data_IF_159477864043
#
_entry.id   IF_159477864043
#
_cell.length_a   1.000
_cell.length_b   1.000
_cell.length_c   1.000
_cell.angle_alpha   90.00
_cell.angle_beta   90.00
_cell.angle_gamma   90.00
#
_symmetry.space_group_name_H-M   'P 1'
#
loop_
_entity.id
_entity.type
_entity.pdbx_description
1 polymer ?
#
# COMPACT_ATOMS: atom_id res chain seq x y z
N UNK A 1 2.43 37.26 30.41
CA UNK A 1 2.21 35.61 31.49
C UNK A 1 1.20 35.03 29.88
N UNK A 2 2.34 33.88 30.28
CA UNK A 2 2.96 33.25 28.72
C UNK A 2 1.74 32.62 27.52
N UNK A 3 1.69 32.95 26.41
CA UNK A 3 1.01 32.03 25.18
C UNK A 3 1.43 30.71 25.19
N UNK A 4 0.27 29.81 25.29
CA UNK A 4 0.59 28.65 24.87
C UNK A 4 -0.84 27.99 24.53
N UNK A 5 -1.71 28.47 23.79
CA UNK A 5 -3.17 27.93 23.77
C UNK A 5 -3.42 28.23 22.17
N UNK A 6 -2.91 27.95 21.26
CA UNK A 6 -3.27 27.99 19.79
C UNK A 6 -2.70 27.17 18.82
N UNK A 7 -1.17 25.74 19.03
CA UNK A 7 -1.00 25.37 18.85
C UNK A 7 -1.09 23.75 18.94
N UNK A 8 -2.55 23.48 19.56
CA UNK A 8 -3.10 22.37 19.74
C UNK A 8 -3.99 22.11 18.98
N UNK A 9 -4.54 23.06 17.93
CA UNK A 9 -5.95 22.80 17.38
C UNK A 9 -5.96 22.50 15.61
N UNK A 10 -4.39 22.27 15.35
CA UNK A 10 -5.12 21.90 14.14
C UNK A 10 -4.34 20.14 13.73
N UNK A 11 -3.95 19.17 14.64
CA UNK A 11 -4.03 18.41 14.74
C UNK A 11 -5.55 17.62 14.59
N UNK A 12 -6.39 17.56 13.19
CA UNK A 12 -7.70 17.07 13.24
C UNK A 12 -7.30 15.27 12.98
N UNK A 13 -8.05 14.77 14.20
CA UNK A 13 -7.64 13.21 14.10
C UNK A 13 -8.10 12.83 12.33
N UNK A 14 -9.16 13.32 11.73
CA UNK A 14 -9.43 13.59 10.64
C UNK A 14 -8.44 13.90 9.72
N UNK A 15 -7.51 14.58 9.81
CA UNK A 15 -6.56 14.92 8.65
C UNK A 15 -5.48 13.41 8.62
N UNK A 16 -4.98 13.38 9.91
CA UNK A 16 -3.85 12.18 10.49
C UNK A 16 -4.38 10.74 9.77
N UNK A 17 -6.08 10.81 9.74
CA UNK A 17 -6.00 9.38 9.56
C UNK A 17 -6.58 9.09 7.65
N UNK A 18 -7.57 10.70 7.37
CA UNK A 18 -8.49 10.68 5.75
C UNK A 18 -6.83 10.81 4.80
N UNK A 19 -5.67 11.71 5.24
CA UNK A 19 -4.62 11.82 4.15
C UNK A 19 -4.27 10.31 4.18
N UNK A 20 -4.05 9.65 4.64
CA UNK A 20 -3.52 7.78 4.27
C UNK A 20 -4.79 7.19 3.90
N UNK A 21 -6.04 7.58 4.06
CA UNK A 21 -6.57 6.74 2.96
C UNK A 21 -7.09 7.17 1.37
N UNK A 22 -6.85 8.45 1.37
CA UNK A 22 -6.84 9.10 0.04
C UNK A 22 -5.54 8.22 -0.94
N UNK A 23 -4.70 8.15 -0.41
CA UNK A 23 -3.25 8.04 -0.67
C UNK A 23 -3.29 6.06 -1.03
N UNK A 24 -3.98 5.46 0.09
CA UNK A 24 -4.37 4.33 -0.12
C UNK A 24 -5.27 3.83 -1.70
N UNK A 25 -6.52 4.80 -1.47
CA UNK A 25 -7.48 4.69 -2.89
C UNK A 25 -6.66 4.99 -4.10
N UNK A 26 -5.42 5.71 -4.22
CA UNK A 26 -5.03 6.17 -5.20
C UNK A 26 -3.88 4.90 -5.55
N UNK A 27 -3.35 4.28 -4.56
CA UNK A 27 -2.53 2.80 -4.50
C UNK A 27 -3.29 1.73 -5.23
N UNK A 28 -4.68 1.60 -4.50
CA UNK A 28 -5.40 0.44 -5.61
C UNK A 28 -5.75 0.64 -6.90
N UNK A 29 -6.04 1.61 -6.95
CA UNK A 29 -5.86 2.33 -8.99
C UNK A 29 -4.92 1.97 -9.54
N UNK A 30 -3.78 1.67 -8.95
CA UNK A 30 -2.77 1.58 -9.14
C UNK A 30 -2.24 -0.06 -9.51
N UNK A 31 -2.60 -0.06 -8.36
CA UNK A 31 -2.94 -2.15 -8.74
C UNK A 31 -3.52 -2.46 -9.29
N UNK A 32 -5.11 -2.28 -9.73
CA UNK A 32 -5.53 -2.37 -10.59
C UNK A 32 -5.13 -1.89 -12.28
N UNK A 33 -4.59 -1.04 -12.07
CA UNK A 33 -3.93 -0.69 -13.54
C UNK A 33 -2.77 -1.43 -13.57
N UNK A 34 -2.13 -2.29 -12.82
CA UNK A 34 -0.83 -3.21 -12.68
C UNK A 34 -1.40 -4.71 -12.93
N UNK A 35 -2.61 -4.54 -12.86
CA UNK A 35 -3.05 -5.63 -12.91
C UNK A 35 -3.35 -5.70 -14.34
N UNK A 36 -4.10 -5.04 -14.88
CA UNK A 36 -4.32 -4.64 -16.65
C UNK A 36 -3.14 -4.84 -17.36
N UNK A 37 -2.15 -4.22 -16.61
CA UNK A 37 -0.88 -4.37 -17.23
C UNK A 37 -0.08 -5.78 -17.31
N UNK A 38 -0.42 -6.48 -16.57
CA UNK A 38 0.22 -7.44 -16.25
C UNK A 38 -0.42 -8.70 -17.03
N UNK A 39 -1.82 -8.95 -17.13
CA UNK A 39 -2.98 -9.62 -18.13
C UNK A 39 -2.74 -9.40 -19.54
N UNK A 40 -2.56 -7.95 -19.80
CA UNK A 40 -2.89 -7.22 -21.50
C UNK A 40 -1.56 -7.22 -22.00
N UNK A 41 -0.28 -7.05 -21.08
CA UNK A 41 1.16 -6.89 -21.73
C UNK A 41 2.23 -7.62 -21.10
N UNK A 42 2.25 -8.45 -19.82
CA UNK A 42 3.48 -8.84 -19.52
C UNK A 42 3.15 -10.27 -19.71
N UNK A 43 1.84 -11.30 -19.68
CA UNK A 43 1.91 -12.19 -19.25
C UNK A 43 2.52 -12.86 -20.63
N UNK A 44 1.70 -12.32 -21.78
CA UNK A 44 1.90 -12.56 -23.21
C UNK A 44 3.02 -12.22 -24.14
N UNK A 45 3.91 -11.02 -22.93
CA UNK A 45 5.18 -11.22 -23.62
C UNK A 45 6.33 -12.38 -23.49
N UNK A 46 6.16 -12.03 -21.91
CA UNK A 46 7.45 -12.77 -21.19
C UNK A 46 7.18 -14.32 -19.91
N UNK A 47 5.96 -14.42 -20.98
CA UNK A 47 5.09 -15.79 -20.07
C UNK A 47 4.28 -15.50 -18.36
N UNK A 48 3.78 -16.51 -18.27
CA UNK A 48 2.77 -16.27 -17.02
C UNK A 48 4.34 -16.51 -15.50
N UNK A 49 4.42 -17.16 -15.29
CA UNK A 49 5.41 -16.69 -14.10
C UNK A 49 6.43 -15.70 -13.94
N UNK A 50 7.01 -15.38 -15.02
CA UNK A 50 8.03 -13.90 -15.03
C UNK A 50 7.24 -12.70 -15.15
N UNK A 51 5.70 -12.81 -15.78
CA UNK A 51 4.87 -11.69 -15.37
C UNK A 51 4.39 -11.65 -14.57
N UNK A 52 3.98 -12.52 -13.61
CA UNK A 52 3.58 -11.98 -12.42
C UNK A 52 5.04 -11.00 -11.11
N UNK A 53 5.60 -12.01 -11.29
CA UNK A 53 7.56 -11.79 -10.94
C UNK A 53 7.43 -10.28 -11.13
N UNK A 54 7.44 -9.86 -12.27
CA UNK A 54 7.57 -8.52 -13.28
C UNK A 54 6.76 -7.45 -12.38
N UNK A 55 5.07 -7.73 -12.42
CA UNK A 55 4.23 -6.83 -12.22
C UNK A 55 4.23 -6.84 -10.74
N UNK A 56 4.59 -7.61 -9.89
CA UNK A 56 4.58 -7.31 -8.38
C UNK A 56 5.91 -6.66 -8.15
N UNK A 57 7.00 -6.94 -8.86
CA UNK A 57 8.08 -5.84 -8.64
C UNK A 57 7.73 -4.26 -8.89
N UNK A 58 6.56 -4.04 -10.23
CA UNK A 58 6.14 -2.61 -10.50
C UNK A 58 5.44 -2.31 -9.77
N UNK A 59 4.48 -3.06 -9.44
CA UNK A 59 3.79 -2.58 -7.73
C UNK A 59 4.45 -2.43 -6.68
N UNK A 60 5.34 -2.86 -5.77
CA UNK A 60 5.89 -2.85 -4.82
C UNK A 60 7.05 -1.64 -5.35
N UNK A 61 7.70 -1.51 -6.28
CA UNK A 61 8.03 0.05 -6.74
C UNK A 61 7.25 1.70 -6.85
N UNK A 62 6.26 0.89 -7.08
CA UNK A 62 4.96 2.26 -7.13
C UNK A 62 4.22 2.46 -5.61
N UNK A 63 4.36 1.41 -4.56
CA UNK A 63 4.14 1.84 -3.44
C UNK A 63 4.95 2.31 -2.66
N UNK A 64 6.47 2.15 -2.49
CA UNK A 64 7.38 2.70 -2.10
C UNK A 64 7.34 3.96 -2.79
N UNK A 65 7.25 4.03 -3.84
CA UNK A 65 7.62 5.85 -4.33
C UNK A 65 6.13 6.95 -4.24
N UNK A 66 5.40 5.80 -4.08
CA UNK A 66 3.84 6.99 -3.46
C UNK A 66 4.05 6.87 -1.89
N UNK A 67 4.64 6.05 -1.68
CA UNK A 67 4.80 6.27 0.36
C UNK A 67 5.38 7.37 0.23
N UNK A 68 7.02 7.08 -0.43
CA UNK A 68 7.99 8.55 -0.41
C UNK A 68 7.22 9.72 -0.59
N UNK A 69 6.99 9.79 -1.67
CA UNK A 69 6.29 11.14 -2.00
C UNK A 69 4.91 11.58 -1.31
N UNK A 70 4.41 10.92 -0.56
CA UNK A 70 3.73 11.44 0.46
C UNK A 70 4.67 11.92 1.55
N UNK A 71 5.01 11.25 1.90
CA UNK A 71 5.95 11.55 3.52
C UNK A 71 6.59 12.80 3.26
N UNK A 72 7.28 12.62 2.24
CA UNK A 72 8.16 14.02 1.57
C UNK A 72 7.69 15.37 1.61
N UNK A 73 5.98 15.52 1.93
CA UNK A 73 5.07 16.66 1.30
C UNK A 73 4.30 16.90 2.09
N UNK A 74 4.31 15.64 3.31
CA UNK A 74 3.05 16.10 4.07
C UNK A 74 3.97 16.84 5.62
N UNK A 75 3.20 17.85 6.03
CA UNK A 75 3.70 19.00 6.95
C UNK A 75 3.25 17.84 8.60
N UNK A 76 2.52 16.74 8.34
CA UNK A 76 1.83 16.07 9.79
C UNK A 76 3.53 15.23 10.28
N UNK A 77 3.85 15.85 11.17
CA UNK A 77 4.53 14.69 12.04
C UNK A 77 4.10 13.87 12.39
N UNK A 78 4.26 12.69 12.42
CA UNK A 78 3.86 11.24 12.91
C UNK A 78 4.85 10.38 13.32
N UNK A 79 4.07 10.00 14.48
CA UNK A 79 4.55 9.17 15.74
C UNK A 79 4.76 8.27 15.46
N UNK A 80 5.90 7.12 15.77
CA UNK A 80 5.95 5.42 15.21
C UNK A 80 5.04 4.82 15.40
N UNK A 81 3.95 5.13 16.36
CA UNK A 81 2.71 4.21 16.30
C UNK A 81 1.87 4.78 15.50
N UNK A 82 1.45 5.97 15.06
CA UNK A 82 0.83 6.80 14.05
C UNK A 82 1.69 5.80 12.62
N UNK A 83 2.47 5.82 12.35
CA UNK A 83 3.16 5.33 11.11
C UNK A 83 2.70 3.96 11.11
N UNK A 84 3.00 2.82 11.73
CA UNK A 84 2.52 1.60 12.39
C UNK A 84 1.23 1.70 11.66
N UNK A 85 0.24 2.17 12.64
CA UNK A 85 -1.05 1.88 11.94
C UNK A 85 -1.41 2.24 10.84
N UNK A 86 -0.81 3.64 10.22
CA UNK A 86 -1.02 3.24 8.44
C UNK A 86 -0.92 2.03 7.52
N UNK A 87 0.10 1.79 8.28
CA UNK A 87 1.15 0.21 7.34
C UNK A 87 0.28 -0.44 7.72
N UNK A 88 -0.65 -0.72 8.83
CA UNK A 88 -1.66 -1.65 9.27
C UNK A 88 -2.74 -1.28 8.08
N UNK A 89 -3.10 -0.29 8.25
CA UNK A 89 -4.35 0.03 7.49
C UNK A 89 -4.16 -0.45 6.29
N UNK A 90 -3.35 0.40 5.65
CA UNK A 90 -3.65 -0.15 4.33
C UNK A 90 -2.80 -1.47 3.87
N UNK A 91 -2.59 -2.56 4.56
CA UNK A 91 -2.49 -3.90 4.44
C UNK A 91 -3.94 -4.32 4.61
N UNK A 92 -4.49 -3.88 5.58
CA UNK A 92 -5.73 -4.46 5.60
C UNK A 92 -7.09 -4.62 5.05
N UNK A 93 -6.87 -3.55 4.37
CA UNK A 93 -7.07 -2.90 3.16
C UNK A 93 -7.30 -3.04 1.98
N UNK A 94 -5.94 -3.72 1.57
CA UNK A 94 -5.78 -4.34 0.47
C UNK A 94 -5.55 -5.53 0.20
N UNK A 95 -6.17 -6.28 1.56
CA UNK A 95 -6.14 -7.44 1.75
C UNK A 95 -7.74 -7.57 1.73
N UNK A 96 -8.56 -7.03 2.03
CA UNK A 96 -9.83 -6.45 1.73
C UNK A 96 -10.29 -6.66 0.81
N UNK A 97 -9.51 -5.60 -0.27
CA UNK A 97 -10.20 -5.32 -1.46
C UNK A 97 -9.66 -6.53 -2.50
N UNK A 98 -8.52 -7.38 -2.12
CA UNK A 98 -8.39 -8.56 -3.03
C UNK A 98 -9.61 -9.52 -2.99
N UNK A 99 -9.85 -10.19 -1.58
CA UNK A 99 -10.91 -10.61 -1.35
C UNK A 99 -12.45 -9.80 -1.65
N UNK A 100 -12.51 -8.92 -1.76
CA UNK A 100 -13.38 -8.35 -2.55
C UNK A 100 -13.42 -8.09 -4.14
N UNK A 101 -12.93 -8.53 -5.00
CA UNK A 101 -12.42 -8.16 -6.36
C UNK A 101 -12.55 -9.57 -6.51
N UNK A 102 -12.04 -10.55 -5.54
CA UNK A 102 -12.25 -11.85 -5.68
C UNK A 102 -13.72 -12.72 -5.84
N UNK A 103 -13.87 -12.05 -4.89
CA UNK A 103 -15.65 -12.04 -4.65
C UNK A 103 -16.58 -12.23 -5.93
N UNK A 104 -16.37 -10.71 -6.42
CA UNK A 104 -16.92 -9.75 -7.46
C UNK A 104 -16.83 -11.18 -8.85
N UNK A 105 -15.34 -11.42 -9.12
CA UNK A 105 -14.90 -12.02 -10.35
C UNK A 105 -15.59 -13.35 -10.21
N UNK A 106 -16.25 -14.01 -9.05
CA UNK A 106 -16.36 -15.60 -8.90
C UNK A 106 -15.12 -16.43 -8.55
N UNK A 107 -14.18 -15.70 -8.22
CA UNK A 107 -12.43 -16.33 -8.24
C UNK A 107 -12.54 -17.19 -5.89
N UNK A 108 -12.52 -18.05 -6.33
CA UNK A 108 -12.50 -18.96 -5.00
C UNK A 108 -11.44 -18.45 -4.05
N UNK A 109 -11.91 -18.20 -2.98
CA UNK A 109 -10.99 -18.13 -1.78
C UNK A 109 -9.51 -18.45 -1.93
N UNK A 110 -9.47 -19.94 -1.78
CA UNK A 110 -8.26 -21.02 -1.85
C UNK A 110 -7.49 -20.25 -2.73
N UNK A 111 -8.11 -19.40 -4.36
CA UNK A 111 -6.98 -19.21 -5.03
C UNK A 111 -6.38 -17.76 -4.73
N UNK A 112 -6.99 -16.63 -3.70
CA UNK A 112 -6.65 -15.78 -3.64
C UNK A 112 -5.83 -15.98 -2.58
N UNK A 113 -5.51 -17.04 -1.33
CA UNK A 113 -5.13 -17.31 -0.38
C UNK A 113 -3.66 -18.06 -0.64
N UNK A 114 -3.60 -18.86 -2.17
CA UNK A 114 -2.97 -19.53 -2.85
C UNK A 114 -1.81 -18.29 -3.34
N UNK A 115 -2.06 -17.04 -4.06
CA UNK A 115 -1.09 -15.80 -3.70
C UNK A 115 0.09 -15.40 -2.81
N UNK A 116 -0.06 -16.14 -1.39
CA UNK A 116 0.92 -16.12 -0.36
C UNK A 116 1.65 -17.28 0.08
N UNK A 117 1.28 -18.35 -0.16
CA UNK A 117 2.46 -19.76 -0.59
C UNK A 117 3.45 -19.59 -1.29
N UNK A 118 4.49 -18.63 -0.49
CA UNK A 118 5.93 -18.61 -0.90
C UNK A 118 6.75 -20.03 -1.31
N UNK A 119 5.76 -20.97 -1.12
CA UNK A 119 6.56 -22.27 -0.83
C UNK A 119 6.17 -22.94 -2.43
N UNK A 120 5.26 -22.40 -2.67
CA UNK A 120 4.69 -22.43 -4.03
C UNK A 120 5.67 -21.48 -5.08
N UNK A 121 6.27 -20.57 -4.73
CA UNK A 121 7.34 -19.48 -5.79
C UNK A 121 6.41 -18.34 -5.44
N UNK A 122 5.10 -18.06 -5.42
CA UNK A 122 4.62 -17.29 -5.27
C UNK A 122 4.90 -15.85 -4.14
N UNK A 123 5.11 -14.82 -5.34
CA UNK A 123 5.46 -13.22 -4.67
C UNK A 123 4.47 -12.15 -3.98
N UNK A 124 3.55 -12.77 -4.17
CA UNK A 124 2.73 -11.87 -3.95
C UNK A 124 2.77 -11.04 -2.45
N UNK A 125 3.29 -11.68 -1.18
CA UNK A 125 3.32 -11.42 0.03
C UNK A 125 4.24 -10.01 0.15
N UNK A 126 5.39 -9.88 -0.95
CA UNK A 126 5.73 -8.83 -0.97
C UNK A 126 5.12 -7.29 -0.86
N UNK A 127 3.83 -7.12 -1.29
CA UNK A 127 2.71 -6.18 -1.81
C UNK A 127 2.37 -6.12 -0.41
N UNK A 128 1.51 -6.95 0.33
CA UNK A 128 1.30 -6.42 2.07
C UNK A 128 2.32 -5.75 3.05
N UNK A 129 4.16 -6.80 2.88
CA UNK A 129 4.75 -6.71 3.68
C UNK A 129 5.30 -4.75 3.21
N UNK A 130 5.46 -4.35 1.65
CA UNK A 130 5.61 -3.14 1.26
C UNK A 130 4.87 -2.30 1.50
N UNK A 131 3.51 -2.40 1.85
CA UNK A 131 2.46 -1.47 2.22
C UNK A 131 2.49 -1.89 3.80
N UNK A 132 3.08 -2.32 4.49
CA UNK A 132 3.61 -2.49 6.10
C UNK A 132 4.44 -1.58 6.41
N UNK A 133 5.18 -1.46 5.68
CA UNK A 133 6.82 -1.41 6.39
C UNK A 133 7.26 -0.16 5.75
N UNK A 134 6.54 0.46 4.50
CA UNK A 134 6.79 1.74 3.10
C UNK A 134 6.45 3.11 4.53
N UNK A 135 5.38 3.15 5.35
CA UNK A 135 4.94 4.27 6.26
C UNK A 135 6.11 4.63 7.21
N UNK A 136 6.82 2.89 8.14
CA UNK A 136 7.49 3.87 8.84
C UNK A 136 9.23 3.74 8.15
N UNK A 137 9.48 3.27 6.99
CA UNK A 137 10.52 3.38 6.10
C UNK A 137 10.67 5.19 5.90
N UNK A 138 9.81 5.92 5.26
CA UNK A 138 9.96 6.61 4.86
C UNK A 138 9.48 7.95 5.81
N UNK A 139 8.50 7.52 6.72
CA UNK A 139 7.96 8.41 7.55
C UNK A 139 8.82 8.83 8.75
N UNK A 140 10.02 7.51 8.70
CA UNK A 140 10.64 8.24 9.69
C UNK A 140 12.06 8.83 9.31
N UNK A 141 12.56 7.94 7.56
CA UNK A 141 13.69 8.56 7.35
C UNK A 141 13.28 10.37 6.66
N UNK A 142 12.51 10.86 6.67
CA UNK A 142 12.21 12.22 5.78
C UNK A 142 11.34 13.11 7.17
N UNK A 143 11.85 12.69 8.10
CA UNK A 143 10.94 13.21 9.74
C UNK A 143 12.13 13.93 10.10
N UNK A 144 13.25 13.57 9.40
CA UNK A 144 14.76 14.55 10.37
C UNK A 144 14.78 15.76 9.54
#
# INVERSE_FOLDING_TARGET
MGTSTDTDTERSAVGAVGYPLGVWAALAAIAVANGALREIVLIPRIGEYPGHVASTAVLVAAILLVARAYFSRTSIAYSRAELLSVGVLWTLLTVGFEFLVGYVEGTPVSVTLGQYDVFAGQVWIAVPVALLVSPLLFGRLLSD
#
